data_IF_872334629673
#
_entry.id   IF_872334629673
#
_cell.length_a   1.000
_cell.length_b   1.000
_cell.length_c   1.000
_cell.angle_alpha   90.00
_cell.angle_beta   90.00
_cell.angle_gamma   90.00
#
_symmetry.space_group_name_H-M   'P 1'
#
loop_
_entity.id
_entity.type
_entity.pdbx_description
1 polymer ?
#
# COMPACT_ATOMS: atom_id res chain seq x y z
N UNK A 1 -18.87 -35.40 24.47
CA UNK A 1 -19.61 -35.37 22.69
C UNK A 1 -19.79 -33.94 22.15
N UNK A 2 -18.58 -33.96 21.64
CA UNK A 2 -18.12 -32.69 21.17
C UNK A 2 -19.64 -32.73 19.33
N UNK A 3 -20.46 -32.02 19.75
CA UNK A 3 -21.32 -31.61 18.55
C UNK A 3 -20.96 -31.07 17.00
N UNK A 4 -20.99 -32.08 16.31
CA UNK A 4 -20.52 -32.04 14.71
C UNK A 4 -21.48 -31.67 13.82
N UNK A 5 -21.56 -29.98 14.48
CA UNK A 5 -22.24 -28.86 13.85
C UNK A 5 -21.64 -28.27 13.05
N UNK A 6 -20.64 -28.87 11.76
CA UNK A 6 -19.67 -28.32 11.14
C UNK A 6 -20.51 -27.76 9.90
N UNK A 7 -20.41 -26.43 10.27
CA UNK A 7 -21.09 -25.11 9.16
C UNK A 7 -20.64 -25.61 7.80
N UNK A 8 -21.19 -25.72 6.69
CA UNK A 8 -20.96 -25.85 5.04
C UNK A 8 -20.92 -24.56 4.63
N UNK A 9 -21.07 -23.59 4.59
CA UNK A 9 -21.12 -22.27 4.49
C UNK A 9 -20.61 -21.54 5.56
N UNK A 10 -20.16 -20.24 4.82
CA UNK A 10 -19.68 -18.82 5.38
C UNK A 10 -20.89 -18.17 6.05
N UNK A 11 -20.71 -17.51 7.05
CA UNK A 11 -22.41 -16.45 7.67
C UNK A 11 -22.24 -15.31 7.00
N UNK A 12 -23.41 -15.04 6.83
CA UNK A 12 -24.05 -13.94 5.76
C UNK A 12 -23.05 -12.58 6.31
N UNK A 13 -22.69 -12.35 4.76
CA UNK A 13 -21.99 -10.96 5.32
C UNK A 13 -20.20 -11.46 5.35
N UNK A 14 -19.67 -12.30 5.11
CA UNK A 14 -18.54 -12.32 5.49
C UNK A 14 -17.79 -11.50 4.50
N UNK A 15 -16.65 -11.22 4.77
CA UNK A 15 -15.65 -9.91 4.13
C UNK A 15 -15.00 -11.24 3.32
N UNK A 16 -14.96 -11.27 2.26
CA UNK A 16 -14.48 -11.87 0.93
C UNK A 16 -13.22 -10.64 0.80
N UNK A 17 -11.98 -10.98 -0.03
CA UNK A 17 -11.37 -9.55 -0.04
C UNK A 17 -9.64 -10.00 -0.08
N UNK A 18 -8.95 -9.17 -0.20
CA UNK A 18 -7.54 -9.51 -0.77
C UNK A 18 -6.67 -8.38 0.65
N UNK A 19 -5.49 -8.89 0.61
CA UNK A 19 -4.46 -8.13 1.60
C UNK A 19 -3.37 -7.78 0.54
N UNK A 20 -2.64 -6.44 1.05
CA UNK A 20 -1.33 -6.10 0.42
C UNK A 20 -0.83 -4.89 0.99
N UNK A 21 0.68 -4.74 1.10
CA UNK A 21 1.24 -3.60 1.80
C UNK A 21 1.75 -2.99 1.10
N UNK A 22 1.79 -1.30 1.15
CA UNK A 22 2.52 -0.11 0.42
C UNK A 22 3.37 -0.44 -0.26
N UNK A 23 4.07 -0.48 0.72
CA UNK A 23 6.06 -0.94 0.30
C UNK A 23 6.04 -2.28 -0.65
N UNK A 24 5.30 -2.96 -0.53
CA UNK A 24 5.36 -4.24 -1.62
C UNK A 24 4.48 -3.95 -2.94
N UNK A 25 4.07 -3.43 -3.46
CA UNK A 25 3.05 -2.77 -4.69
C UNK A 25 2.72 -1.57 -5.01
N UNK A 26 2.85 -0.45 -4.63
CA UNK A 26 3.03 0.91 -4.74
C UNK A 26 3.93 0.76 -5.53
N UNK A 27 5.45 1.40 -5.68
CA UNK A 27 6.44 1.71 -6.06
C UNK A 27 6.43 3.21 -5.90
N UNK A 28 6.97 3.78 -6.91
CA UNK A 28 7.13 5.51 -6.97
C UNK A 28 7.82 5.81 -5.60
N UNK A 29 8.67 5.20 -5.18
CA UNK A 29 9.37 5.23 -4.28
C UNK A 29 9.89 7.22 -4.07
N UNK A 30 10.23 7.81 -4.91
CA UNK A 30 10.08 9.00 -4.64
C UNK A 30 9.45 10.15 -6.03
N UNK A 31 8.41 9.78 -6.04
CA UNK A 31 7.20 10.71 -6.08
C UNK A 31 7.05 11.01 -5.17
N UNK A 32 6.19 12.60 -5.47
CA UNK A 32 5.35 13.31 -4.81
C UNK A 32 5.88 13.53 -3.33
N UNK A 33 7.29 14.00 -3.26
CA UNK A 33 7.69 13.81 -1.72
C UNK A 33 8.22 12.92 -1.01
N UNK A 34 7.71 11.48 -1.25
CA UNK A 34 7.84 10.38 -0.92
C UNK A 34 9.02 9.74 0.00
N UNK A 35 9.65 10.24 0.78
CA UNK A 35 10.81 9.72 2.17
C UNK A 35 11.16 7.82 1.91
N UNK A 36 12.83 7.99 1.62
CA UNK A 36 13.02 6.33 1.62
C UNK A 36 12.81 6.16 2.88
N UNK A 37 12.25 4.40 2.80
CA UNK A 37 12.33 3.85 3.98
C UNK A 37 13.18 2.57 3.92
N UNK A 38 13.13 1.95 4.88
CA UNK A 38 13.62 0.40 5.32
C UNK A 38 13.51 -0.47 4.24
N UNK A 39 12.18 -0.36 3.59
CA UNK A 39 12.29 -1.11 2.28
C UNK A 39 13.10 -1.42 1.09
N UNK A 40 12.90 -0.12 0.83
CA UNK A 40 13.76 0.33 -0.58
C UNK A 40 15.02 0.70 -0.52
N UNK A 41 15.40 0.36 0.81
CA UNK A 41 17.31 -0.17 0.52
C UNK A 41 17.43 -2.07 0.73
N UNK A 42 16.73 -2.72 0.17
CA UNK A 42 16.42 -4.24 0.50
C UNK A 42 16.86 -4.26 -1.12
N UNK A 43 17.95 -5.12 -1.21
CA UNK A 43 18.38 -5.09 -2.48
C UNK A 43 17.75 -6.14 -2.88
N UNK A 44 17.69 -6.69 -4.58
CA UNK A 44 16.75 -7.77 -5.28
C UNK A 44 17.76 -8.66 -4.77
N UNK A 45 17.29 -10.01 -4.32
CA UNK A 45 17.90 -11.06 -3.62
C UNK A 45 18.09 -12.17 -4.98
N UNK A 46 19.00 -12.93 -4.78
CA UNK A 46 18.62 -14.04 -6.34
C UNK A 46 18.33 -15.03 -5.25
N UNK A 47 18.12 -15.46 -4.41
CA UNK A 47 17.54 -16.71 -3.33
C UNK A 47 16.73 -15.74 -2.40
N UNK A 48 15.55 -16.47 -2.42
CA UNK A 48 14.61 -16.18 -1.37
C UNK A 48 15.23 -16.18 0.01
N UNK A 49 15.88 -16.72 0.66
CA UNK A 49 16.34 -16.90 2.09
C UNK A 49 17.40 -15.65 1.87
N UNK A 50 18.03 -14.86 0.85
CA UNK A 50 18.55 -13.68 1.30
C UNK A 50 17.93 -12.41 1.44
N UNK A 51 16.43 -12.69 0.58
CA UNK A 51 15.22 -11.57 0.98
C UNK A 51 15.11 -10.60 2.33
N UNK A 52 16.01 -10.69 2.99
CA UNK A 52 15.79 -10.41 4.31
C UNK A 52 16.11 -8.81 4.44
N UNK A 53 15.62 -8.30 5.27
CA UNK A 53 16.05 -7.02 5.90
C UNK A 53 17.27 -7.22 7.25
N UNK A 54 17.28 -8.25 7.30
CA UNK A 54 18.87 -8.70 7.99
C UNK A 54 19.87 -8.76 7.30
N UNK A 55 19.86 -8.56 5.78
CA UNK A 55 21.20 -8.89 4.99
C UNK A 55 21.30 -6.97 4.44
N UNK A 56 21.41 -5.97 5.31
CA UNK A 56 20.97 -4.80 4.83
C UNK A 56 22.57 -3.84 6.02
N UNK A 57 23.39 -3.90 5.37
CA UNK A 57 25.03 -3.34 6.52
C UNK A 57 25.18 -2.17 5.98
N UNK A 58 25.78 -1.24 7.01
CA UNK A 58 25.81 0.57 6.76
C UNK A 58 26.42 0.35 5.38
N UNK A 59 27.21 -0.38 4.76
CA UNK A 59 27.76 -0.06 3.09
C UNK A 59 27.13 -0.51 2.26
N UNK A 60 25.94 -1.66 2.41
CA UNK A 60 24.70 -1.60 1.31
C UNK A 60 24.04 -0.77 1.49
N UNK A 61 23.58 0.13 2.60
CA UNK A 61 22.68 0.89 3.10
C UNK A 61 23.49 2.11 2.42
N UNK A 62 24.40 2.80 2.74
CA UNK A 62 25.04 3.63 1.93
C UNK A 62 24.89 4.07 0.01
N UNK A 63 25.02 2.79 -0.38
CA UNK A 63 25.08 2.45 -1.81
C UNK A 63 23.69 2.32 -2.25
N UNK A 64 22.47 2.16 -1.35
CA UNK A 64 21.42 2.45 -1.54
C UNK A 64 20.55 3.73 -1.63
N UNK A 65 21.12 4.43 -0.93
CA UNK A 65 20.62 5.65 -0.96
C UNK A 65 21.83 6.61 -1.89
N UNK A 66 22.62 6.21 -2.10
CA UNK A 66 23.44 6.38 -3.54
C UNK A 66 22.68 6.25 -4.86
N UNK A 67 22.33 4.96 -4.88
CA UNK A 67 21.55 4.45 -6.32
C UNK A 67 19.98 5.72 -6.42
N UNK A 68 20.16 6.08 -7.20
CA UNK A 68 18.59 7.21 -7.51
C UNK A 68 17.59 6.05 -8.49
N UNK A 69 18.23 5.11 -8.86
CA UNK A 69 17.27 3.68 -9.61
C UNK A 69 16.46 2.53 -8.82
N UNK A 70 15.30 2.21 -10.14
CA UNK A 70 14.86 1.22 -9.46
C UNK A 70 15.24 -0.25 -9.30
N UNK A 71 16.47 -0.64 -10.89
CA UNK A 71 17.03 -1.39 -11.22
C UNK A 71 17.31 -2.85 -10.09
N UNK A 72 17.80 -2.03 -8.98
CA UNK A 72 18.24 -3.73 -8.02
C UNK A 72 17.67 -3.20 -7.01
N UNK A 73 15.86 -2.25 -6.48
CA UNK A 73 15.75 -2.53 -5.71
C UNK A 73 14.07 -2.51 -5.82
N UNK A 74 13.62 -3.78 -5.58
CA UNK A 74 12.37 -4.20 -6.34
C UNK A 74 10.67 -3.21 -5.34
N UNK A 75 11.36 -3.23 -4.42
CA UNK A 75 10.22 -2.45 -3.47
C UNK A 75 10.41 -0.56 -4.52
N UNK A 76 11.12 -0.42 -4.91
CA UNK A 76 11.22 1.29 -5.52
C UNK A 76 10.11 1.07 -6.60
N UNK A 77 10.07 -0.17 -7.29
CA UNK A 77 9.04 0.01 -8.36
C UNK A 77 7.23 -1.05 -8.06
N UNK A 78 7.72 -1.80 -7.17
CA UNK A 78 6.51 -2.68 -6.89
C UNK A 78 5.89 -3.35 -8.14
N UNK A 79 4.26 -3.12 -8.16
CA UNK A 79 4.24 -3.37 -9.71
C UNK A 79 2.89 -1.81 -10.73
N UNK A 80 3.73 -1.09 -9.77
CA UNK A 80 3.67 0.46 -10.25
C UNK A 80 1.52 0.60 -9.92
N UNK A 81 1.09 -0.24 -8.83
CA UNK A 81 0.31 0.30 -7.98
C UNK A 81 -0.37 1.56 -7.76
N UNK A 82 0.85 2.62 -7.26
CA UNK A 82 0.69 4.01 -7.33
C UNK A 82 0.55 4.49 -8.62
N UNK A 83 0.59 4.07 -9.84
CA UNK A 83 -0.21 5.09 -10.76
C UNK A 83 -1.54 4.06 -11.17
N UNK A 84 -1.38 3.26 -10.79
CA UNK A 84 -2.85 1.86 -11.90
C UNK A 84 -3.58 1.48 -10.70
N UNK A 85 -3.58 1.48 -9.23
CA UNK A 85 -4.63 1.69 -8.27
C UNK A 85 -6.45 1.58 -9.16
N UNK A 86 -6.60 2.36 -9.90
CA UNK A 86 -7.98 2.46 -10.84
C UNK A 86 -7.98 0.99 -11.70
N UNK A 87 -7.16 0.54 -12.26
CA UNK A 87 -7.50 -0.77 -12.87
C UNK A 87 -7.33 -1.74 -12.23
N UNK A 88 -6.18 -2.18 -11.27
CA UNK A 88 -6.43 -3.12 -9.89
C UNK A 88 -7.26 -3.18 -9.38
N UNK A 89 -8.07 -2.01 -8.72
CA UNK A 89 -9.13 -2.00 -7.95
C UNK A 89 -10.42 -2.68 -8.66
N UNK A 90 -10.46 -1.87 -10.11
CA UNK A 90 -11.63 -2.91 -11.14
C UNK A 90 -11.55 -4.29 -11.05
N UNK A 91 -10.21 -4.88 -11.38
CA UNK A 91 -10.34 -5.83 -11.06
C UNK A 91 -10.79 -6.79 -10.01
N UNK A 92 -10.00 -6.11 -8.91
CA UNK A 92 -11.00 -6.20 -7.39
C UNK A 92 -12.47 -6.59 -7.15
N UNK A 93 -12.89 -5.45 -8.05
CA UNK A 93 -14.43 -5.34 -7.89
C UNK A 93 -15.25 -6.19 -9.14
N UNK A 94 -13.70 -7.07 -10.00
CA UNK A 94 -14.49 -8.07 -10.73
C UNK A 94 -14.89 -9.36 -10.18
N UNK A 95 -13.87 -9.75 -9.14
CA UNK A 95 -13.48 -11.04 -8.33
C UNK A 95 -14.81 -10.84 -6.92
N UNK A 96 -15.68 -9.99 -7.08
CA UNK A 96 -16.30 -9.79 -5.82
C UNK A 96 -15.97 -9.80 -4.40
N UNK A 97 -14.67 -8.90 -4.69
CA UNK A 97 -13.93 -8.83 -3.24
C UNK A 97 -15.14 -7.32 -2.45
N UNK A 98 -15.50 -7.47 -1.07
CA UNK A 98 -16.48 -7.45 -0.05
C UNK A 98 -15.17 -6.28 0.94
N UNK A 99 -14.47 -6.26 1.07
CA UNK A 99 -12.89 -6.01 1.65
C UNK A 99 -11.61 -5.74 0.87
N UNK A 100 -11.53 -4.83 1.36
CA UNK A 100 -9.42 -4.85 0.20
C UNK A 100 -8.68 -3.79 1.60
N UNK A 101 -7.68 -4.72 2.27
CA UNK A 101 -6.87 -3.98 3.37
C UNK A 101 -5.57 -3.95 2.35
N UNK A 102 -5.17 -2.54 3.03
CA UNK A 102 -3.55 -1.95 2.43
C UNK A 102 -3.55 -1.33 3.61
N UNK A 103 -1.91 -0.57 3.42
CA UNK A 103 -1.37 -0.26 4.49
C UNK A 103 -1.39 1.33 3.93
N UNK A 104 -1.04 2.39 4.14
CA UNK A 104 -1.26 3.59 4.36
C UNK A 104 0.57 3.37 4.38
N UNK A 105 1.42 4.24 3.16
CA UNK A 105 3.00 4.35 3.46
C UNK A 105 3.24 5.58 4.25
N UNK A 106 3.43 5.44 5.34
CA UNK A 106 4.15 6.45 6.24
C UNK A 106 5.10 7.31 5.71
N UNK A 107 5.69 7.14 4.92
CA UNK A 107 6.91 8.02 4.36
C UNK A 107 6.36 8.74 3.20
N UNK A 108 4.67 8.59 2.99
CA UNK A 108 4.38 9.68 2.04
C UNK A 108 3.86 10.71 2.37
N UNK A 109 3.25 10.29 4.21
CA UNK A 109 2.91 11.86 5.03
C UNK A 109 3.45 12.16 5.56
N UNK A 110 4.80 11.44 6.02
CA UNK A 110 5.62 12.13 6.84
C UNK A 110 7.43 11.71 6.22
N UNK A 111 7.64 12.14 5.28
CA UNK A 111 9.19 11.85 4.50
C UNK A 111 10.11 11.05 5.22
N UNK A 112 10.20 11.94 6.31
CA UNK A 112 11.32 11.93 7.30
C UNK A 112 11.20 11.24 8.59
N UNK A 113 9.61 11.48 9.25
CA UNK A 113 8.76 11.04 10.11
C UNK A 113 8.96 11.36 11.43
N UNK A 114 9.46 13.37 11.48
CA UNK A 114 9.35 13.98 12.11
C UNK A 114 9.06 15.48 11.53
N UNK A 115 8.46 15.63 10.74
CA UNK A 115 8.26 16.99 10.22
C UNK A 115 6.43 17.30 10.81
N UNK A 116 6.76 18.64 11.38
CA UNK A 116 5.35 19.14 11.97
C UNK A 116 4.21 19.03 11.06
N UNK A 117 4.03 19.10 10.04
CA UNK A 117 3.01 18.57 9.31
C UNK A 117 3.03 17.96 8.04
N UNK A 118 2.08 17.43 7.94
CA UNK A 118 2.33 16.23 7.05
C UNK A 118 2.02 16.70 5.56
N UNK A 119 2.85 15.82 4.46
CA UNK A 119 2.96 15.49 2.78
C UNK A 119 1.88 16.16 2.38
N UNK A 120 0.79 16.99 2.22
CA UNK A 120 -0.23 17.04 1.54
C UNK A 120 -0.38 16.10 0.23
N UNK A 121 0.44 15.68 -0.90
CA UNK A 121 0.13 15.13 -2.19
C UNK A 121 -0.17 13.62 -1.54
N UNK A 122 0.97 13.36 -0.53
CA UNK A 122 0.88 11.75 0.06
C UNK A 122 -0.72 11.70 0.57
N UNK A 123 -1.42 12.53 1.26
CA UNK A 123 -2.37 12.73 1.90
C UNK A 123 -3.44 12.39 0.75
N UNK A 124 -3.16 13.44 -0.53
CA UNK A 124 -4.18 13.86 -1.49
C UNK A 124 -4.43 12.07 -2.55
N UNK A 125 -2.95 11.67 -2.46
CA UNK A 125 -2.90 10.14 -3.20
C UNK A 125 -3.40 9.11 -2.80
N UNK A 126 -3.18 8.95 -1.22
CA UNK A 126 -3.88 7.93 0.02
C UNK A 126 -5.68 8.21 -0.40
N UNK A 127 -6.00 9.56 -0.23
CA UNK A 127 -7.51 9.81 -0.87
C UNK A 127 -8.34 9.36 -1.98
N UNK A 128 -7.34 9.48 -2.82
CA UNK A 128 -8.04 8.99 -4.21
C UNK A 128 -8.03 7.72 -4.28
N UNK A 129 -6.94 6.77 -3.56
CA UNK A 129 -6.78 5.23 -3.40
C UNK A 129 -8.01 4.76 -2.88
N UNK A 130 -8.09 5.34 -1.21
CA UNK A 130 -9.58 4.94 -0.93
C UNK A 130 -10.51 4.97 -1.14
N UNK A 131 -10.71 6.22 -1.99
CA UNK A 131 -12.16 6.57 -2.37
C UNK A 131 -12.32 5.86 -3.63
N UNK A 132 -11.67 5.30 -4.05
CA UNK A 132 -11.71 4.21 -5.50
C UNK A 132 -12.03 2.84 -5.13
N UNK A 133 -11.70 2.56 -3.96
CA UNK A 133 -12.07 1.25 -2.96
C UNK A 133 -13.26 0.72 -2.65
N UNK A 134 -13.75 2.25 -2.26
CA UNK A 134 -14.94 2.11 -1.74
C UNK A 134 -16.00 1.44 -2.70
N UNK A 135 -16.51 1.13 -2.06
CA UNK A 135 -18.36 0.52 -2.96
C UNK A 135 -19.01 1.38 -3.16
N UNK A 136 -19.54 2.13 -4.42
CA UNK A 136 -20.18 2.90 -5.41
C UNK A 136 -21.62 3.41 -5.00
N UNK A 137 -21.92 2.42 -4.47
CA UNK A 137 -23.13 2.64 -3.16
C UNK A 137 -22.45 4.04 -2.06
N UNK A 138 -21.49 4.14 -2.00
CA UNK A 138 -20.73 4.98 -0.58
C UNK A 138 -20.63 6.74 -1.12
N UNK A 139 -20.57 6.92 -2.40
CA UNK A 139 -19.37 7.93 -2.91
C UNK A 139 -20.93 9.00 -3.24
N UNK A 140 -21.69 8.88 -2.26
CA UNK A 140 -22.70 10.17 -2.18
C UNK A 140 -22.62 11.08 -1.15
N UNK A 141 -21.82 10.34 -0.25
CA UNK A 141 -21.54 11.09 1.32
C UNK A 141 -20.51 12.12 1.72
N UNK A 142 -19.47 12.01 0.59
CA UNK A 142 -18.70 12.98 0.70
C UNK A 142 -18.75 14.18 -0.31
N UNK A 143 -20.05 14.30 -0.85
CA UNK A 143 -19.86 16.15 -1.41
C UNK A 143 -20.83 17.09 -0.87
N UNK A 144 -21.31 16.86 0.78
CA UNK A 144 -21.82 17.84 1.16
C UNK A 144 -20.71 18.20 2.32
N UNK A 145 -20.05 19.25 1.99
CA UNK A 145 -19.26 20.18 2.86
C UNK A 145 -20.17 21.48 3.06
N UNK A 146 -21.48 22.11 2.40
CA UNK A 146 -21.58 23.41 2.47
C UNK A 146 -22.50 23.58 4.27
N UNK A 147 -22.54 22.40 5.06
CA UNK A 147 -23.22 22.86 6.47
C UNK A 147 -22.20 22.97 7.24
N UNK A 148 -20.68 22.85 7.50
CA UNK A 148 -19.96 23.83 8.70
C UNK A 148 -20.19 24.98 8.64
N UNK A 149 -20.72 25.47 9.01
CA UNK A 149 -20.57 26.96 9.70
C UNK A 149 -20.03 27.07 11.22
#
# INVERSE_FOLDING_TARGET
MYQANIPTTFPAGFLWGGATAANQLEGAWNVDGKGLTTAEVVKKAKNRQEFSMNAVTKETLAAAIADKTDKLYPKRRGIDFYHRYKEDIALFAEMVFKAFRLSIAWARIFPNGDEEKPNEAGLAGTRLTLTSAMPRSYSNVTRDRSNIG
#
